data_IF_462366763330
#
_entry.id   IF_462366763330
#
_cell.length_a   1.000
_cell.length_b   1.000
_cell.length_c   1.000
_cell.angle_alpha   90.00
_cell.angle_beta   90.00
_cell.angle_gamma   90.00
#
_symmetry.space_group_name_H-M   'P 1'
#
loop_
_entity.id
_entity.type
_entity.pdbx_description
1 polymer ?
#
# COMPACT_ATOMS: atom_id res chain seq x y z
N UNK A 1 9.75 -6.69 -12.31
CA UNK A 1 9.07 -5.75 -12.65
C UNK A 1 10.43 -4.76 -13.19
N UNK A 2 10.27 -3.04 -13.85
CA UNK A 2 11.03 -2.39 -13.90
C UNK A 2 10.23 -1.01 -13.24
N UNK A 3 11.13 -0.12 -13.06
CA UNK A 3 10.63 1.46 -12.49
C UNK A 3 9.75 2.47 -13.35
N UNK A 4 9.25 1.86 -14.86
CA UNK A 4 8.18 2.61 -15.51
C UNK A 4 6.79 1.81 -14.78
N UNK A 5 6.72 0.97 -14.01
CA UNK A 5 5.31 0.30 -13.15
C UNK A 5 4.85 1.43 -12.52
N UNK A 6 6.19 2.14 -12.04
CA UNK A 6 5.58 2.88 -10.76
C UNK A 6 5.47 4.37 -11.18
N UNK A 7 5.70 4.65 -12.69
CA UNK A 7 5.13 6.09 -12.62
C UNK A 7 3.81 6.30 -12.97
N UNK A 8 2.85 7.02 -12.09
CA UNK A 8 1.73 7.41 -12.63
C UNK A 8 0.91 6.48 -12.79
N UNK A 9 1.00 5.42 -11.79
CA UNK A 9 0.32 3.88 -11.80
C UNK A 9 -1.23 3.81 -10.87
N UNK A 10 -2.22 4.38 -11.86
CA UNK A 10 -3.36 3.99 -11.84
C UNK A 10 -4.04 2.37 -11.99
N UNK A 11 -3.30 1.53 -12.31
CA UNK A 11 -3.98 0.47 -13.07
C UNK A 11 -4.73 0.14 -11.69
N UNK A 12 -4.68 0.07 -10.88
CA UNK A 12 -5.38 -0.77 -9.67
C UNK A 12 -6.55 -0.01 -8.75
N UNK A 13 -6.93 1.40 -9.84
CA UNK A 13 -7.90 1.95 -9.01
C UNK A 13 -8.65 2.57 -10.39
N UNK A 14 -8.01 1.79 -11.36
CA UNK A 14 -8.76 2.54 -12.98
C UNK A 14 -10.17 1.76 -12.95
N UNK A 15 -11.33 2.32 -13.08
CA UNK A 15 -12.82 1.47 -12.98
C UNK A 15 -13.20 1.75 -11.80
N UNK A 16 -12.62 1.93 -10.47
CA UNK A 16 -13.38 2.48 -9.14
C UNK A 16 -13.36 3.66 -8.60
N UNK A 17 -13.40 5.23 -9.57
CA UNK A 17 -13.16 6.06 -9.38
C UNK A 17 -14.13 7.37 -8.38
N UNK A 18 -15.25 6.34 -8.25
CA UNK A 18 -16.65 6.75 -7.50
C UNK A 18 -15.92 6.12 -5.86
N UNK A 19 -15.41 4.97 -5.36
CA UNK A 19 -15.11 4.92 -4.24
C UNK A 19 -13.46 5.29 -3.65
N UNK A 20 -12.98 4.91 -2.61
CA UNK A 20 -11.82 5.37 -1.78
C UNK A 20 -10.60 4.78 -2.29
N UNK A 21 -9.73 5.59 -2.23
CA UNK A 21 -8.39 5.18 -2.80
C UNK A 21 -7.41 5.09 -1.82
N UNK A 22 -6.34 4.45 -1.38
CA UNK A 22 -4.70 4.59 -1.11
C UNK A 22 -4.03 5.36 -2.27
N UNK A 23 -3.15 6.10 -1.78
CA UNK A 23 -1.97 6.83 -3.09
C UNK A 23 -0.68 6.23 -2.20
N UNK A 24 0.44 5.74 -2.52
CA UNK A 24 1.72 5.71 -1.66
C UNK A 24 2.57 6.46 -3.10
N UNK A 25 3.27 7.30 -2.65
CA UNK A 25 4.43 8.29 -3.75
C UNK A 25 5.54 8.10 -3.03
N UNK A 26 6.36 9.02 -3.56
CA UNK A 26 7.86 9.19 -3.33
C UNK A 26 7.96 10.39 -2.94
N UNK A 27 8.23 10.66 -1.92
CA UNK A 27 8.22 12.31 -1.69
C UNK A 27 9.49 13.41 -2.82
N UNK A 28 10.33 12.66 -2.84
CA UNK A 28 11.47 13.18 -3.21
C UNK A 28 11.61 13.15 -5.33
N UNK A 29 10.07 12.67 -5.51
CA UNK A 29 9.85 12.42 -7.10
C UNK A 29 8.34 12.17 -7.13
N UNK A 30 7.56 12.89 -6.86
CA UNK A 30 6.03 12.51 -6.67
C UNK A 30 5.78 11.43 -7.96
N UNK A 31 6.02 11.59 -9.01
CA UNK A 31 6.15 11.19 -9.93
C UNK A 31 5.95 9.38 -10.16
N UNK A 32 6.59 9.47 -9.14
CA UNK A 32 6.50 7.75 -8.44
C UNK A 32 5.57 7.68 -7.44
N UNK A 33 4.41 6.81 -7.75
CA UNK A 33 3.21 7.17 -7.42
C UNK A 33 2.11 5.66 -7.67
N UNK A 34 1.76 5.21 -6.94
CA UNK A 34 0.59 4.07 -7.21
C UNK A 34 -0.69 4.18 -6.65
N UNK A 35 -1.51 4.25 -7.30
CA UNK A 35 -3.01 4.48 -6.56
C UNK A 35 -3.71 2.93 -6.57
N UNK A 36 -4.29 2.87 -5.55
CA UNK A 36 -5.38 1.43 -5.12
C UNK A 36 -6.19 1.39 -4.91
N UNK A 37 -7.37 0.72 -5.35
CA UNK A 37 -8.92 0.68 -5.00
C UNK A 37 -8.58 -0.02 -3.51
N UNK A 38 -9.66 0.51 -2.73
CA UNK A 38 -9.47 0.33 -1.10
C UNK A 38 -10.31 -1.20 -0.86
N UNK A 39 -10.85 -1.79 -2.27
CA UNK A 39 -10.92 -3.25 -2.27
C UNK A 39 -10.03 -4.19 -2.23
N UNK A 40 -8.99 -3.73 -3.11
CA UNK A 40 -7.94 -4.39 -2.79
C UNK A 40 -6.76 -4.44 -2.00
N UNK A 41 -6.70 -3.06 -1.34
CA UNK A 41 -6.36 -3.21 0.03
C UNK A 41 -6.91 -3.62 1.14
N UNK A 42 -8.11 -3.56 1.12
CA UNK A 42 -9.17 -4.54 2.15
C UNK A 42 -8.87 -6.29 2.03
N UNK A 43 -8.96 -6.44 0.60
CA UNK A 43 -8.96 -8.02 0.29
C UNK A 43 -7.01 -8.68 1.28
N UNK A 44 -5.79 -7.37 0.92
CA UNK A 44 -4.97 -7.87 1.59
C UNK A 44 -4.86 -7.90 3.30
N UNK A 45 -5.20 -6.55 3.59
CA UNK A 45 -4.86 -5.97 5.20
C UNK A 45 -6.65 -6.17 6.09
N UNK A 46 -7.64 -6.45 5.49
CA UNK A 46 -8.80 -5.87 6.09
C UNK A 46 -9.35 -7.03 7.11
N UNK A 47 -8.55 -8.38 7.09
CA UNK A 47 -8.82 -9.47 7.57
C UNK A 47 -7.41 -10.01 8.40
N UNK A 48 -6.78 -9.54 9.35
CA UNK A 48 -5.21 -9.91 9.72
C UNK A 48 -5.67 -11.74 10.55
N UNK A 49 -4.76 -12.54 10.02
CA UNK A 49 -4.54 -13.63 10.92
C UNK A 49 -4.38 -13.72 12.09
N UNK A 50 -3.67 -12.46 12.98
CA UNK A 50 -2.79 -12.34 13.74
C UNK A 50 -3.73 -11.15 14.40
N UNK A 51 -2.88 -11.25 16.15
CA UNK A 51 -3.86 -10.74 17.21
C UNK A 51 -3.11 -9.40 17.02
N UNK A 52 -4.36 -8.52 17.46
CA UNK A 52 -4.25 -6.75 17.26
C UNK A 52 -3.36 -6.27 17.79
N UNK A 53 -2.64 -6.79 19.15
CA UNK A 53 -1.51 -6.47 19.59
C UNK A 53 -0.09 -6.72 18.76
N UNK A 54 -0.12 -6.59 18.05
CA UNK A 54 0.90 -7.18 16.87
C UNK A 54 0.96 -6.21 15.54
N UNK A 55 -0.43 -5.61 15.84
CA UNK A 55 -0.38 -4.93 14.29
C UNK A 55 0.58 -3.95 14.35
N UNK A 56 1.23 -4.02 13.15
CA UNK A 56 2.37 -2.75 12.20
C UNK A 56 2.14 -2.31 10.98
N UNK A 57 2.91 -1.77 10.31
CA UNK A 57 2.56 -0.85 9.07
C UNK A 57 1.22 -0.88 8.37
N UNK A 58 1.38 -1.07 7.31
CA UNK A 58 -0.32 -1.25 6.72
C UNK A 58 -1.44 -1.83 7.30
N UNK A 59 -1.14 -2.89 8.23
CA UNK A 59 -2.24 -3.32 8.80
C UNK A 59 -2.83 -2.53 10.12
N UNK A 60 -1.70 -2.27 10.61
CA UNK A 60 -2.10 -1.11 12.06
C UNK A 60 -2.71 -0.12 11.47
N UNK A 61 -2.12 0.63 10.79
CA UNK A 61 -2.85 2.08 9.77
C UNK A 61 -4.32 1.66 9.39
N UNK A 62 -3.83 0.59 8.20
CA UNK A 62 -5.43 -0.01 7.93
C UNK A 62 -6.43 -0.18 8.85
N UNK A 63 -6.33 -0.67 9.85
CA UNK A 63 -7.23 -1.07 11.18
C UNK A 63 -7.72 -0.19 12.18
N UNK A 64 -6.78 0.90 12.34
CA UNK A 64 -6.52 1.90 13.16
C UNK A 64 -7.30 3.33 12.38
N UNK A 65 -7.17 3.06 11.34
CA UNK A 65 -7.67 4.05 10.34
C UNK A 65 -7.76 5.64 10.76
N UNK A 66 -7.82 6.19 12.08
CA UNK A 66 -8.22 7.32 12.59
C UNK A 66 -7.12 8.40 11.82
N UNK A 67 -5.82 8.25 12.51
CA UNK A 67 -4.87 8.56 12.01
C UNK A 67 -4.39 8.88 9.98
N UNK A 68 -4.36 7.88 9.31
CA UNK A 68 -4.73 8.42 7.70
C UNK A 68 -5.51 8.84 7.54
N UNK A 69 -7.03 9.08 7.65
CA UNK A 69 -7.81 9.70 7.27
C UNK A 69 -8.05 11.19 7.33
N UNK A 70 -7.82 11.40 8.50
CA UNK A 70 -7.37 13.13 8.67
C UNK A 70 -6.43 13.33 8.35
N UNK A 71 -5.15 12.90 8.19
CA UNK A 71 -3.77 13.46 7.56
C UNK A 71 -3.71 12.79 6.49
N UNK A 72 -2.62 14.06 5.37
CA UNK A 72 -2.60 13.84 4.43
C UNK A 72 -1.05 13.81 4.10
N UNK A 73 -0.27 12.88 3.18
CA UNK A 73 0.51 12.93 3.09
C UNK A 73 1.72 12.57 4.10
N UNK A 74 1.38 11.57 4.66
CA UNK A 74 1.73 11.00 6.14
C UNK A 74 3.02 9.72 5.82
N UNK A 75 3.87 10.33 6.26
CA UNK A 75 5.47 9.65 6.05
C UNK A 75 5.56 8.10 6.81
N UNK A 76 5.77 6.90 5.84
CA UNK A 76 5.36 5.75 6.42
C UNK A 76 6.86 4.92 6.79
N UNK A 77 7.21 4.02 7.49
CA UNK A 77 8.45 3.31 7.74
C UNK A 77 8.38 2.19 6.96
N UNK A 78 9.12 2.08 5.79
CA UNK A 78 9.80 1.57 4.53
C UNK A 78 9.71 -0.08 4.95
N UNK A 79 10.39 -0.18 6.04
CA UNK A 79 10.93 -1.36 6.87
C UNK A 79 9.64 -2.36 7.29
N UNK A 80 8.98 -1.24 8.27
CA UNK A 80 7.93 -1.83 8.89
C UNK A 80 6.72 -2.38 8.13
N UNK A 81 6.65 -1.56 6.99
CA UNK A 81 6.16 -1.89 6.11
C UNK A 81 5.94 -3.10 5.01
N UNK A 82 7.15 -3.16 4.52
CA UNK A 82 7.71 -4.01 4.09
C UNK A 82 7.73 -5.69 5.01
N UNK A 83 8.29 -5.54 6.21
CA UNK A 83 7.67 -6.86 7.22
C UNK A 83 6.33 -7.18 7.45
N UNK A 84 5.51 -6.12 6.98
CA UNK A 84 3.77 -5.85 7.62
C UNK A 84 3.52 -7.10 6.42
N UNK A 85 4.28 -6.48 5.17
CA UNK A 85 3.79 -7.26 4.08
C UNK A 85 3.78 -8.76 3.86
N UNK A 86 4.90 -9.34 4.14
CA UNK A 86 5.34 -10.41 4.89
C UNK A 86 4.47 -11.96 4.86
N UNK A 87 3.28 -10.84 5.99
CA UNK A 87 2.58 -11.70 6.76
C UNK A 87 1.82 -12.44 6.14
N UNK A 88 1.28 -12.10 4.81
CA UNK A 88 0.29 -11.33 3.44
C UNK A 88 0.87 -12.25 1.92
N UNK A 89 2.02 -13.34 2.67
CA UNK A 89 2.65 -13.45 1.38
C UNK A 89 1.90 -14.97 0.77
N UNK A 90 1.58 -15.39 1.50
CA UNK A 90 1.06 -16.52 1.47
C UNK A 90 -0.81 -16.95 1.27
N UNK A 91 -1.44 -15.47 1.25
CA UNK A 91 -2.56 -15.04 1.87
C UNK A 91 -3.27 -15.68 0.51
N UNK A 92 -4.89 -15.77 0.63
CA UNK A 92 -5.31 -16.51 -0.32
C UNK A 92 -6.69 -15.69 -1.13
N UNK A 93 -6.03 -14.61 -1.67
CA UNK A 93 -6.99 -13.36 -1.85
C UNK A 93 -8.10 -13.52 -2.64
N UNK A 94 -9.62 -12.63 -2.34
CA UNK A 94 -10.48 -12.64 -3.16
C UNK A 94 -10.42 -12.29 -4.09
N UNK A 95 -10.20 -11.07 -5.03
CA UNK A 95 -9.97 -10.98 -5.84
C UNK A 95 -8.68 -11.33 -6.74
N UNK A 96 -8.58 -11.86 -8.03
CA UNK A 96 -8.18 -12.31 -9.31
C UNK A 96 -6.68 -11.39 -9.24
N UNK A 97 -7.35 -9.97 -9.25
CA UNK A 97 -5.85 -8.69 -9.26
C UNK A 97 -5.13 -8.68 -8.31
N UNK A 98 -5.82 -8.60 -6.99
CA UNK A 98 -4.72 -8.42 -5.44
C UNK A 98 -3.69 -9.15 -5.26
N UNK A 99 -3.16 -9.95 -5.96
CA UNK A 99 -1.99 -10.65 -6.29
C UNK A 99 -1.35 -9.30 -6.58
N UNK A 100 -1.68 -9.39 -8.01
CA UNK A 100 -0.65 -8.41 -8.74
C UNK A 100 -0.56 -6.67 -7.78
N UNK A 101 -1.47 -6.36 -7.22
CA UNK A 101 -1.56 -5.28 -6.63
C UNK A 101 -0.37 -5.44 -5.53
N UNK A 102 -0.52 -6.81 -4.49
CA UNK A 102 0.17 -6.80 -3.24
C UNK A 102 1.68 -6.78 -4.20
N UNK A 103 1.89 -7.52 -5.45
CA UNK A 103 3.22 -7.64 -6.07
C UNK A 103 3.92 -6.06 -6.63
N UNK A 104 3.42 -5.47 -6.71
CA UNK A 104 3.23 -3.54 -7.27
C UNK A 104 3.87 -3.15 -5.64
N UNK A 105 2.98 -3.31 -4.78
CA UNK A 105 3.26 -2.40 -3.59
C UNK A 105 4.26 -3.17 -2.71
N UNK A 106 4.55 -4.53 -2.83
CA UNK A 106 5.97 -4.52 -2.54
C UNK A 106 7.04 -4.17 -3.70
N UNK A 107 6.77 -4.36 -4.95
CA UNK A 107 8.17 -3.86 -5.45
C UNK A 107 8.29 -2.06 -4.87
N UNK A 108 7.16 -1.22 -5.08
CA UNK A 108 7.15 0.10 -4.98
C UNK A 108 7.82 0.21 -3.40
N UNK A 109 7.80 -0.42 -2.23
CA UNK A 109 8.29 -0.05 -0.97
C UNK A 109 10.27 -0.86 -1.03
N UNK A 110 10.47 -2.26 -1.99
CA UNK A 110 11.62 -2.55 -1.78
C UNK A 110 12.46 -1.54 -3.19
N UNK A 111 12.14 -0.87 -4.04
CA UNK A 111 12.23 0.67 -4.44
C UNK A 111 12.93 1.48 -3.64
N UNK A 112 11.83 2.00 -3.17
CA UNK A 112 11.73 2.82 -1.87
C UNK A 112 13.02 2.72 -0.89
N UNK A 113 12.85 1.28 -0.32
CA UNK A 113 14.42 1.38 0.38
C UNK A 113 15.61 1.30 -0.26
N UNK A 114 16.00 0.31 -1.92
CA UNK A 114 17.10 0.45 -1.83
C UNK A 114 17.62 1.80 -2.83
N UNK A 115 17.07 2.31 -2.86
CA UNK A 115 17.15 3.99 -3.28
C UNK A 115 17.04 5.44 -1.69
N UNK A 116 16.79 4.62 -0.60
CA UNK A 116 16.91 5.57 0.88
C UNK A 116 15.60 6.82 0.09
N UNK A 117 14.69 6.26 -0.02
CA UNK A 117 13.54 7.16 -0.43
C UNK A 117 12.73 6.97 0.52
N UNK A 118 11.76 7.85 0.58
CA UNK A 118 10.63 8.66 1.75
C UNK A 118 9.43 8.21 1.16
N UNK A 119 8.60 7.19 1.50
CA UNK A 119 7.61 6.84 1.01
C UNK A 119 6.05 8.02 2.27
N UNK A 120 5.15 8.18 0.97
CA UNK A 120 4.20 9.01 1.76
C UNK A 120 2.77 7.88 1.47
N UNK A 121 1.51 8.16 2.53
CA UNK A 121 0.69 7.62 2.07
C UNK A 121 -0.43 8.52 2.01
N UNK A 122 -1.34 8.62 1.45
CA UNK A 122 -2.60 9.54 1.15
C UNK A 122 -3.70 8.16 1.31
N UNK A 123 -5.04 8.49 1.98
CA UNK A 123 -5.91 7.93 2.03
C UNK A 123 -7.62 9.18 1.47
N UNK A 124 -7.93 8.94 0.31
CA UNK A 124 -9.05 9.30 -0.11
C UNK A 124 -10.46 8.78 -0.04
#
# INVERSE_FOLDING_TARGET
MDIGMLVNNSEFYDGFEDDHEIELFINEDAELNIHIWEGYFSDIFGEPSFDGEGWYGFTRDFQQCERTFEEKDVDINVDEYLLDLLNYKNKKFRFEETKKCYELIYFFLEYAKANTKTVKVNWW
#
